data_IF_807580554219
#
_entry.id   IF_807580554219
#
_cell.length_a   1.000
_cell.length_b   1.000
_cell.length_c   1.000
_cell.angle_alpha   90.00
_cell.angle_beta   90.00
_cell.angle_gamma   90.00
#
_symmetry.space_group_name_H-M   'P 1'
#
loop_
_entity.id
_entity.type
_entity.pdbx_description
1 polymer ?
#
# COMPACT_ATOMS: atom_id res chain seq x y z
N UNK A 1 19.73 18.19 -3.25
CA UNK A 1 20.75 19.17 -3.11
C UNK A 1 19.83 20.34 -2.94
N UNK A 2 20.14 21.45 -2.09
CA UNK A 2 19.66 21.89 -0.90
C UNK A 2 19.29 22.86 -0.82
N UNK A 3 17.96 22.76 0.64
CA UNK A 3 17.09 23.99 1.16
C UNK A 3 18.37 25.48 1.44
N UNK A 4 19.89 25.18 1.69
CA UNK A 4 20.52 25.95 1.96
C UNK A 4 20.76 27.10 0.57
N UNK A 5 20.51 26.68 -0.98
CA UNK A 5 20.54 27.73 -1.93
C UNK A 5 19.56 28.60 -1.70
N UNK A 6 18.43 28.18 -1.13
CA UNK A 6 17.36 29.10 -1.32
C UNK A 6 17.80 30.16 -0.57
N UNK A 7 18.20 29.69 0.51
CA UNK A 7 19.21 31.11 1.40
C UNK A 7 19.83 32.13 0.70
N UNK A 8 20.63 32.17 -0.24
CA UNK A 8 21.28 32.36 -1.27
C UNK A 8 20.93 33.49 -2.28
N UNK A 9 20.02 32.72 -3.13
CA UNK A 9 19.40 33.70 -4.24
C UNK A 9 17.89 33.94 -4.15
N UNK A 10 18.05 35.06 -4.79
CA UNK A 10 16.49 35.71 -4.50
C UNK A 10 15.79 35.60 -6.26
N UNK A 11 14.85 34.19 -5.61
CA UNK A 11 14.59 33.84 -7.09
C UNK A 11 13.30 34.82 -7.75
N UNK A 12 12.58 35.44 -7.30
CA UNK A 12 11.96 37.03 -7.37
C UNK A 12 12.83 38.03 -8.48
N UNK A 13 14.13 38.40 -7.75
CA UNK A 13 14.70 39.02 -8.18
C UNK A 13 15.82 38.58 -9.92
N UNK A 14 15.92 36.65 -9.83
CA UNK A 14 16.15 36.17 -11.11
C UNK A 14 15.13 36.01 -11.88
N UNK A 15 13.48 36.11 -11.76
CA UNK A 15 12.85 36.24 -12.97
C UNK A 15 12.52 37.35 -13.03
N UNK A 16 12.72 38.66 -11.98
CA UNK A 16 12.37 40.15 -12.25
C UNK A 16 11.40 40.69 -12.20
N UNK A 17 10.34 39.44 -11.42
CA UNK A 17 9.07 39.77 -11.02
C UNK A 17 9.07 40.33 -9.12
N UNK A 18 7.89 40.96 -8.84
CA UNK A 18 8.01 41.67 -7.74
C UNK A 18 7.33 40.37 -6.97
N UNK A 19 8.15 40.20 -5.65
CA UNK A 19 7.71 39.49 -4.13
C UNK A 19 5.79 38.82 -4.43
N UNK A 20 5.18 40.18 -4.85
CA UNK A 20 3.58 40.02 -4.83
C UNK A 20 3.12 39.58 -5.63
N UNK A 21 3.74 39.22 -6.75
CA UNK A 21 3.41 38.64 -8.02
C UNK A 21 2.69 37.36 -7.97
N UNK A 22 1.26 37.40 -8.97
CA UNK A 22 0.64 36.69 -8.87
C UNK A 22 0.88 35.56 -9.67
N UNK A 23 0.95 34.30 -9.33
CA UNK A 23 0.80 32.78 -10.33
C UNK A 23 1.10 32.79 -11.13
N UNK A 24 -0.06 33.81 -11.82
CA UNK A 24 -0.30 33.88 -13.14
C UNK A 24 1.00 34.20 -14.34
N UNK A 25 1.39 35.13 -13.32
CA UNK A 25 2.47 36.52 -14.29
C UNK A 25 3.72 35.84 -13.68
N UNK A 26 4.03 35.51 -12.61
CA UNK A 26 5.35 34.20 -12.89
C UNK A 26 5.33 33.23 -13.66
N UNK A 27 4.25 32.70 -14.25
CA UNK A 27 4.36 31.54 -14.94
C UNK A 27 4.83 32.32 -16.18
N UNK A 28 4.14 33.41 -16.55
CA UNK A 28 3.99 33.64 -17.94
C UNK A 28 5.39 34.65 -18.23
N UNK A 29 6.18 35.14 -17.34
CA UNK A 29 7.71 35.86 -17.33
C UNK A 29 8.62 34.26 -17.16
N UNK A 30 8.33 33.55 -16.30
CA UNK A 30 9.35 32.29 -16.19
C UNK A 30 9.53 31.99 -17.80
N UNK A 31 8.00 31.69 -18.29
CA UNK A 31 7.92 30.80 -19.61
C UNK A 31 8.74 31.89 -20.95
N UNK A 32 8.59 33.05 -21.02
CA UNK A 32 8.96 34.09 -21.58
C UNK A 32 10.87 34.16 -21.84
N UNK A 33 11.60 34.30 -20.15
CA UNK A 33 12.37 33.81 -20.29
C UNK A 33 13.55 32.67 -20.51
N UNK A 34 12.54 32.08 -20.47
CA UNK A 34 13.12 30.03 -20.86
C UNK A 34 13.19 29.86 -22.13
N UNK A 35 12.35 30.87 -22.75
CA UNK A 35 12.32 30.59 -24.64
C UNK A 35 13.33 31.48 -25.02
N UNK A 36 13.20 32.20 -24.47
CA UNK A 36 14.66 33.81 -24.73
C UNK A 36 15.88 33.20 -24.20
N UNK A 37 16.29 32.06 -23.22
CA UNK A 37 17.64 31.39 -23.05
C UNK A 37 17.65 30.36 -23.20
N UNK A 38 16.56 29.67 -24.17
CA UNK A 38 16.43 28.49 -24.35
C UNK A 38 18.02 27.48 -24.88
N UNK A 39 18.71 26.73 -24.85
CA UNK A 39 19.67 25.89 -25.87
C UNK A 39 19.59 26.01 -27.28
N UNK A 40 18.69 25.79 -27.59
CA UNK A 40 18.45 25.60 -28.99
C UNK A 40 18.41 26.65 -29.72
N UNK A 41 18.14 28.03 -28.88
CA UNK A 41 18.07 29.43 -29.64
C UNK A 41 19.40 30.18 -29.25
N UNK A 42 20.05 29.47 -28.57
CA UNK A 42 21.40 30.18 -28.11
C UNK A 42 22.40 29.61 -27.99
N UNK A 43 22.97 28.75 -28.91
CA UNK A 43 23.71 27.11 -28.86
C UNK A 43 25.53 28.13 -28.54
N UNK A 44 26.32 27.59 -27.57
CA UNK A 44 27.67 28.11 -27.05
C UNK A 44 27.07 28.70 -26.17
N UNK A 45 26.69 30.19 -25.72
CA UNK A 45 26.38 31.15 -24.99
C UNK A 45 26.53 30.38 -23.43
N UNK A 46 27.49 30.52 -22.83
CA UNK A 46 27.50 30.13 -21.11
C UNK A 46 26.49 31.20 -20.71
N UNK A 47 26.69 32.53 -20.84
CA UNK A 47 25.88 33.40 -20.66
C UNK A 47 23.90 33.22 -20.53
N UNK A 48 23.85 32.81 -21.07
CA UNK A 48 22.04 32.26 -21.39
C UNK A 48 21.88 30.72 -21.13
N UNK A 49 23.00 29.98 -21.01
CA UNK A 49 22.71 28.67 -20.04
C UNK A 49 22.56 28.98 -18.70
N UNK A 50 23.41 29.75 -18.35
CA UNK A 50 23.09 30.23 -16.59
C UNK A 50 21.88 30.64 -16.48
N UNK A 51 21.68 31.85 -17.51
CA UNK A 51 20.54 32.48 -16.67
C UNK A 51 19.30 31.54 -17.54
N UNK A 52 19.11 30.69 -17.77
CA UNK A 52 18.47 29.18 -17.95
C UNK A 52 18.29 28.29 -16.92
N UNK A 53 19.38 28.05 -16.75
CA UNK A 53 19.16 27.32 -15.58
C UNK A 53 19.11 27.77 -14.16
N UNK A 54 19.15 29.31 -13.95
CA UNK A 54 18.48 30.16 -12.84
C UNK A 54 17.26 30.45 -12.98
N UNK A 55 16.64 30.92 -13.92
CA UNK A 55 15.31 30.65 -14.30
C UNK A 55 14.42 29.40 -14.47
N UNK A 56 14.99 28.22 -14.50
CA UNK A 56 14.30 27.26 -14.19
C UNK A 56 14.06 26.81 -12.89
N UNK A 57 14.97 27.14 -11.64
CA UNK A 57 15.17 26.70 -10.53
C UNK A 57 14.10 27.30 -9.82
N UNK A 58 14.56 28.78 -10.22
CA UNK A 58 13.15 29.97 -9.86
C UNK A 58 11.26 29.67 -10.13
N UNK A 59 10.87 29.07 -11.36
CA UNK A 59 10.12 28.84 -11.82
C UNK A 59 9.53 27.53 -11.13
N UNK A 60 10.79 26.65 -10.47
CA UNK A 60 10.04 25.20 -9.40
C UNK A 60 9.62 25.46 -8.66
N UNK A 61 10.59 26.47 -8.16
CA UNK A 61 9.73 27.05 -6.30
C UNK A 61 8.95 27.82 -6.70
N UNK A 62 8.65 28.60 -7.24
CA UNK A 62 7.76 29.69 -7.19
C UNK A 62 6.39 29.48 -7.92
N UNK A 63 6.38 28.55 -8.70
CA UNK A 63 4.88 28.07 -9.56
C UNK A 63 4.44 26.90 -8.71
N UNK A 64 5.39 26.78 -7.76
CA UNK A 64 4.26 25.36 -6.82
C UNK A 64 4.28 26.32 -5.21
N UNK A 65 3.04 26.57 -5.21
CA UNK A 65 2.36 27.13 -3.66
C UNK A 65 2.75 26.77 -2.04
N UNK A 66 2.80 25.25 -2.28
CA UNK A 66 3.58 24.72 -1.02
C UNK A 66 5.54 25.17 -1.32
N UNK A 67 6.02 25.11 -2.15
CA UNK A 67 6.94 25.63 -2.20
C UNK A 67 7.57 26.89 -2.19
N UNK A 68 6.84 27.79 -2.67
CA UNK A 68 6.60 29.36 -2.59
C UNK A 68 6.58 29.50 -1.19
N UNK A 69 5.37 28.97 -0.32
CA UNK A 69 5.44 28.95 0.92
C UNK A 69 6.38 28.81 1.87
N UNK A 70 7.41 28.10 1.41
CA UNK A 70 8.17 27.56 2.26
C UNK A 70 9.86 28.28 2.39
N UNK A 71 9.70 28.62 0.58
CA UNK A 71 10.47 29.74 0.51
C UNK A 71 10.26 31.43 1.45
N UNK A 72 8.83 31.83 1.06
CA UNK A 72 8.90 32.69 1.50
C UNK A 72 9.23 32.72 3.15
N UNK A 73 8.55 31.80 3.79
CA UNK A 73 8.95 31.77 5.20
C UNK A 73 10.25 31.96 5.59
N UNK A 74 11.51 30.81 5.09
CA UNK A 74 12.46 31.04 5.39
C UNK A 74 13.04 32.20 5.10
N UNK A 75 12.94 33.14 3.76
CA UNK A 75 13.77 33.96 3.59
C UNK A 75 13.21 35.16 4.65
N UNK A 76 11.84 35.27 5.52
CA UNK A 76 11.51 36.05 6.31
C UNK A 76 12.18 36.21 7.60
N UNK A 77 12.68 34.69 8.00
CA UNK A 77 13.02 33.82 9.01
C UNK A 77 14.50 34.50 9.19
N UNK A 78 15.22 34.21 7.44
CA UNK A 78 16.66 34.97 7.74
C UNK A 78 16.88 36.30 7.31
N UNK A 79 16.02 37.12 6.47
CA UNK A 79 15.56 38.71 6.68
C UNK A 79 15.15 39.09 8.05
N UNK A 80 14.82 38.48 9.30
CA UNK A 80 14.70 38.92 10.45
C UNK A 80 15.84 39.25 11.53
N UNK A 81 17.48 38.96 10.74
CA UNK A 81 18.35 39.31 11.62
C UNK A 81 18.60 37.65 12.79
N UNK A 82 17.96 36.24 12.40
CA UNK A 82 18.07 35.51 13.48
C UNK A 82 19.37 34.95 13.35
N UNK A 83 20.38 35.00 13.14
CA UNK A 83 21.35 34.46 12.64
C UNK A 83 22.31 34.96 12.03
N UNK A 84 22.90 36.42 12.53
CA UNK A 84 23.88 36.98 11.58
C UNK A 84 24.29 38.10 12.89
N UNK A 85 25.01 37.74 13.66
CA UNK A 85 25.50 38.80 14.59
C UNK A 85 26.19 38.34 15.98
N UNK A 86 26.34 37.17 16.01
CA UNK A 86 27.22 36.74 17.48
C UNK A 86 28.51 36.23 16.88
N UNK A 87 29.73 36.86 16.76
CA UNK A 87 31.42 36.72 16.66
C UNK A 87 30.85 35.56 18.62
N UNK A 88 30.92 34.18 18.48
CA UNK A 88 31.27 33.50 19.29
C UNK A 88 33.07 33.92 19.47
N UNK A 89 33.29 34.81 20.37
CA UNK A 89 34.73 34.97 20.61
C UNK A 89 34.63 34.36 22.12
N UNK A 90 35.56 33.33 22.21
CA UNK A 90 36.17 32.21 22.92
C UNK A 90 35.89 32.98 24.44
N UNK A 91 35.45 32.71 25.51
CA UNK A 91 35.70 32.88 26.88
C UNK A 91 34.50 32.94 27.22
N UNK A 92 34.43 32.38 28.84
CA UNK A 92 33.07 32.32 29.51
C UNK A 92 32.31 31.32 29.52
N UNK A 93 32.74 29.81 29.43
CA UNK A 93 31.71 28.73 30.21
C UNK A 93 33.36 27.88 30.73
N UNK A 94 33.86 28.55 31.79
CA UNK A 94 34.50 27.96 32.42
C UNK A 94 33.22 27.44 33.80
N UNK A 95 33.18 26.15 33.89
CA UNK A 95 32.41 25.52 34.89
C UNK A 95 31.53 23.88 35.17
N UNK A 96 33.05 23.48 34.79
CA UNK A 96 32.80 22.20 35.52
C UNK A 96 32.07 20.95 35.21
N UNK A 97 32.40 20.47 34.26
CA UNK A 97 31.62 19.07 34.08
C UNK A 97 33.29 17.89 33.96
N UNK A 98 34.84 17.35 34.24
CA UNK A 98 35.05 16.91 34.02
C UNK A 98 35.41 15.42 33.93
N UNK A 99 35.85 14.41 33.91
CA UNK A 99 36.18 13.28 33.58
C UNK A 99 35.22 11.78 33.21
N UNK A 100 35.83 11.23 32.42
CA UNK A 100 36.83 10.80 31.85
C UNK A 100 36.92 9.21 30.61
N UNK A 101 37.90 9.52 29.93
CA UNK A 101 37.88 8.32 29.45
C UNK A 101 37.36 7.53 28.14
N UNK A 102 38.83 7.80 27.26
CA UNK A 102 38.66 7.63 25.87
C UNK A 102 38.18 8.08 24.81
N UNK A 103 39.67 8.75 23.93
CA UNK A 103 39.37 9.11 22.75
C UNK A 103 38.88 8.74 21.23
N UNK A 104 37.34 8.73 21.63
CA UNK A 104 36.72 8.83 20.21
C UNK A 104 35.92 10.13 20.16
N UNK A 105 36.49 10.79 18.82
CA UNK A 105 36.06 12.31 18.65
C UNK A 105 34.52 11.48 18.03
N UNK A 106 33.39 11.79 18.56
CA UNK A 106 32.38 11.25 18.04
C UNK A 106 32.29 12.53 16.69
N UNK A 107 32.41 11.77 15.88
CA UNK A 107 32.33 12.60 14.12
C UNK A 107 30.57 12.56 14.04
N UNK A 108 29.85 14.03 13.60
CA UNK A 108 28.98 13.83 13.04
C UNK A 108 28.43 13.73 11.44
N UNK A 109 29.92 13.36 11.32
CA UNK A 109 29.97 13.01 9.65
C UNK A 109 29.98 11.24 9.62
N UNK A 110 29.92 10.60 10.89
CA UNK A 110 29.80 9.17 10.39
C UNK A 110 28.46 8.62 11.03
N UNK A 111 27.64 9.45 11.48
CA UNK A 111 25.82 9.24 12.00
C UNK A 111 25.10 9.58 10.83
N UNK A 112 25.92 10.89 9.87
CA UNK A 112 25.08 11.27 9.03
C UNK A 112 25.54 10.38 7.66
N UNK A 113 26.82 9.58 7.14
CA UNK A 113 26.68 8.63 6.39
C UNK A 113 25.85 7.47 6.92
N UNK A 114 25.80 6.59 8.06
CA UNK A 114 24.71 5.51 8.65
C UNK A 114 23.28 6.54 7.78
N UNK A 115 22.40 7.26 8.10
CA UNK A 115 21.47 7.68 7.99
C UNK A 115 21.53 7.63 6.42
N UNK A 116 22.86 7.64 5.22
CA UNK A 116 22.54 7.92 4.01
C UNK A 116 22.37 6.23 3.21
N UNK A 117 22.54 5.31 4.17
CA UNK A 117 22.42 4.12 3.96
C UNK A 117 20.55 3.40 4.10
N UNK A 118 20.04 4.24 4.50
CA UNK A 118 18.19 4.08 4.79
C UNK A 118 17.45 5.06 4.01
N UNK A 119 17.56 5.43 2.96
CA UNK A 119 16.59 6.27 2.34
C UNK A 119 15.16 6.89 3.30
N UNK A 120 15.40 7.96 3.23
CA UNK A 120 14.32 9.09 3.15
C UNK A 120 14.23 9.53 4.36
N UNK A 121 14.80 9.89 5.26
CA UNK A 121 13.94 10.77 6.69
C UNK A 121 14.66 11.65 6.55
N UNK A 122 13.62 12.71 6.87
CA UNK A 122 13.73 14.14 6.74
C UNK A 122 14.57 14.25 7.95
N UNK A 123 15.85 14.94 7.86
CA UNK A 123 15.89 16.16 9.41
C UNK A 123 15.36 16.61 9.54
N UNK A 124 14.65 17.72 9.38
CA UNK A 124 13.63 18.56 9.80
C UNK A 124 12.49 17.68 10.62
N UNK A 125 12.41 16.47 10.68
CA UNK A 125 11.83 15.52 11.64
C UNK A 125 12.00 15.39 12.48
N UNK A 126 13.22 15.14 12.70
CA UNK A 126 14.23 14.97 13.75
C UNK A 126 14.67 16.25 14.45
N UNK A 127 14.64 17.02 13.73
CA UNK A 127 14.90 18.16 14.75
C UNK A 127 13.56 19.23 15.42
N UNK A 128 12.82 18.84 14.18
CA UNK A 128 11.27 19.35 14.80
C UNK A 128 10.83 18.88 16.47
N UNK A 129 10.79 17.49 16.31
CA UNK A 129 10.67 17.21 18.07
C UNK A 129 11.88 17.59 19.10
N UNK A 130 13.06 17.86 18.36
CA UNK A 130 13.60 18.33 19.67
C UNK A 130 13.86 19.71 20.17
N UNK A 131 13.30 20.68 19.70
CA UNK A 131 13.35 22.37 20.07
C UNK A 131 12.07 23.21 19.71
N UNK A 132 11.13 22.01 20.12
CA UNK A 132 9.67 22.60 19.73
C UNK A 132 8.93 21.99 21.07
N UNK A 133 9.25 21.78 22.01
CA UNK A 133 8.94 20.86 22.62
C UNK A 133 8.11 21.58 24.23
N UNK A 134 8.06 23.23 24.35
CA UNK A 134 7.39 23.87 25.40
C UNK A 134 5.70 23.27 25.36
N UNK A 135 5.19 21.99 26.05
CA UNK A 135 3.79 22.14 25.88
C UNK A 135 3.31 21.15 24.80
N UNK A 136 3.81 19.78 24.71
CA UNK A 136 3.00 18.57 24.51
C UNK A 136 2.18 18.25 25.64
N UNK A 137 1.31 19.34 25.89
CA UNK A 137 0.16 18.94 26.88
C UNK A 137 -0.42 17.45 27.04
N UNK A 138 0.05 16.18 28.30
CA UNK A 138 -0.48 14.92 28.06
C UNK A 138 -1.55 14.72 27.34
N UNK A 139 -1.69 14.37 26.42
CA UNK A 139 -2.97 14.05 25.88
C UNK A 139 -3.96 13.10 26.67
N UNK A 140 -5.11 13.63 26.93
CA UNK A 140 -6.27 12.35 28.04
C UNK A 140 -5.65 11.09 27.57
N UNK A 141 -6.18 10.07 28.44
CA UNK A 141 -6.01 9.21 28.50
C UNK A 141 -7.72 9.13 27.48
N UNK A 142 -7.42 8.77 25.64
CA UNK A 142 -8.64 8.83 24.97
C UNK A 142 -9.17 7.41 25.05
N UNK A 143 -10.12 7.03 24.98
CA UNK A 143 -10.84 5.76 24.76
C UNK A 143 -10.06 5.08 23.70
N UNK A 144 -9.31 3.87 23.74
CA UNK A 144 -8.26 3.44 22.80
C UNK A 144 -9.36 2.26 22.04
N UNK A 145 -8.86 2.76 20.45
CA UNK A 145 -9.77 2.06 19.79
C UNK A 145 -9.35 0.26 19.95
N UNK A 146 -10.06 -0.57 19.52
CA UNK A 146 -9.62 -2.14 19.82
C UNK A 146 -9.16 -2.21 18.40
N UNK A 147 -7.69 -3.55 18.87
CA UNK A 147 -7.40 -3.78 17.99
C UNK A 147 -7.85 -4.30 16.97
N UNK A 148 -6.79 -3.95 15.84
CA UNK A 148 -7.06 -4.71 14.47
C UNK A 148 -7.54 -6.62 14.22
N UNK A 149 -8.19 -7.15 13.58
CA UNK A 149 -8.58 -8.86 13.91
C UNK A 149 -7.75 -9.04 12.29
N UNK A 150 -6.99 -10.03 12.28
CA UNK A 150 -6.34 -10.64 10.84
C UNK A 150 -6.98 -12.19 11.14
N UNK A 151 -7.81 -12.51 9.68
CA UNK A 151 -8.25 -14.05 9.88
C UNK A 151 -7.90 -14.34 8.13
N UNK A 152 -8.29 -15.88 8.24
CA UNK A 152 -7.88 -16.30 6.60
C UNK A 152 -8.78 -17.01 6.47
N UNK A 153 -9.64 -16.88 4.97
CA UNK A 153 -10.71 -17.61 4.78
C UNK A 153 -9.66 -18.35 3.02
N UNK A 154 -10.38 -19.23 3.37
CA UNK A 154 -9.80 -20.09 1.92
C UNK A 154 -11.54 -20.47 0.91
N UNK A 155 -11.02 -20.24 -0.06
CA UNK A 155 -11.83 -20.39 -1.01
C UNK A 155 -11.85 -21.51 -2.38
N UNK A 156 -12.83 -21.55 -2.73
CA UNK A 156 -12.40 -22.35 -4.00
C UNK A 156 -12.42 -21.45 -5.03
N UNK A 157 -11.40 -22.40 -6.23
CA UNK A 157 -11.31 -21.10 -7.40
C UNK A 157 -12.66 -20.81 -8.10
N UNK A 158 -13.56 -21.38 -7.89
CA UNK A 158 -15.51 -20.83 -8.22
C UNK A 158 -15.90 -19.84 -7.92
N UNK A 159 -15.80 -20.15 -6.29
CA UNK A 159 -16.26 -19.04 -5.65
C UNK A 159 -15.22 -17.68 -5.11
N UNK A 160 -14.16 -17.84 -6.01
CA UNK A 160 -13.16 -16.14 -5.74
C UNK A 160 -13.59 -15.60 -7.15
N UNK A 161 -13.60 -16.81 -8.02
CA UNK A 161 -14.44 -15.93 -9.29
C UNK A 161 -15.24 -15.48 -9.29
N UNK A 162 -16.73 -16.05 -8.92
CA UNK A 162 -17.91 -15.51 -8.55
C UNK A 162 -18.35 -14.62 -7.65
N UNK A 163 -17.56 -14.75 -6.35
CA UNK A 163 -17.90 -14.02 -5.25
C UNK A 163 -19.03 -15.28 -4.75
N UNK A 164 -18.40 -15.05 -3.16
CA UNK A 164 -19.50 -15.85 -2.20
C UNK A 164 -19.52 -14.90 -0.93
N UNK A 165 -20.78 -15.09 -0.25
CA UNK A 165 -21.11 -14.86 0.90
C UNK A 165 -21.12 -15.73 2.06
N UNK A 166 -20.13 -15.82 2.72
CA UNK A 166 -19.99 -16.80 3.91
C UNK A 166 -19.39 -16.09 5.24
N UNK A 167 -20.26 -17.05 6.25
CA UNK A 167 -19.94 -16.79 7.95
C UNK A 167 -18.56 -17.59 7.69
N UNK A 168 -17.85 -16.09 8.47
CA UNK A 168 -16.97 -16.59 9.23
C UNK A 168 -17.13 -16.37 10.64
N UNK A 169 -16.58 -17.76 11.70
CA UNK A 169 -16.99 -17.97 13.07
C UNK A 169 -15.13 -17.11 13.55
N UNK A 170 -15.68 -15.83 14.56
CA UNK A 170 -14.67 -15.17 15.27
C UNK A 170 -14.72 -15.48 16.28
N UNK A 171 -13.68 -15.36 17.35
CA UNK A 171 -13.45 -15.69 18.64
C UNK A 171 -12.61 -14.57 18.90
N UNK A 172 -13.10 -13.57 19.28
CA UNK A 172 -12.49 -12.46 20.10
C UNK A 172 -12.99 -11.45 21.40
N UNK A 173 -12.50 -10.92 21.80
CA UNK A 173 -13.08 -9.68 22.57
C UNK A 173 -14.15 -8.63 22.04
N UNK A 174 -15.19 -8.70 22.63
CA UNK A 174 -16.37 -7.86 22.49
C UNK A 174 -17.06 -7.04 23.63
N UNK A 175 -17.57 -6.18 23.32
CA UNK A 175 -18.26 -5.14 24.01
C UNK A 175 -19.20 -5.93 24.62
N UNK A 176 -19.41 -5.92 26.38
CA UNK A 176 -19.89 -6.53 27.06
C UNK A 176 -21.28 -6.39 26.70
N UNK A 177 -22.34 -7.42 26.77
CA UNK A 177 -23.49 -7.26 26.66
C UNK A 177 -24.66 -6.87 27.84
N UNK A 178 -24.29 -6.39 28.72
CA UNK A 178 -24.87 -6.38 29.92
C UNK A 178 -24.57 -4.86 30.08
N UNK A 179 -22.96 -4.25 29.80
CA UNK A 179 -22.57 -3.02 30.41
C UNK A 179 -22.65 -1.88 29.12
N UNK A 180 -22.72 -2.24 27.80
CA UNK A 180 -22.69 -2.12 26.77
C UNK A 180 -21.08 -1.25 26.26
N UNK A 181 -20.29 -1.80 27.47
CA UNK A 181 -18.70 -1.72 26.91
C UNK A 181 -18.48 -0.83 28.13
N UNK A 182 -19.53 -0.11 29.13
CA UNK A 182 -19.34 0.90 30.14
C UNK A 182 -18.22 0.73 31.48
N UNK A 183 -18.40 -0.96 31.46
CA UNK A 183 -17.83 -1.06 32.74
C UNK A 183 -18.64 -1.22 33.91
N UNK A 184 -19.81 -0.50 33.65
CA UNK A 184 -20.66 0.28 35.32
C UNK A 184 -21.98 -1.25 35.08
N UNK A 185 -22.20 -1.78 36.52
CA UNK A 185 -23.29 -2.20 36.54
C UNK A 185 -24.82 -1.15 35.72
N UNK A 186 -25.71 -2.07 34.74
CA UNK A 186 -26.47 -1.35 34.50
C UNK A 186 -27.52 -0.48 35.39
N UNK A 187 -27.52 1.15 35.20
CA UNK A 187 -28.18 1.68 35.76
C UNK A 187 -27.37 2.77 36.52
N UNK A 188 -26.25 2.13 36.97
CA UNK A 188 -25.12 3.27 37.20
C UNK A 188 -24.14 3.61 36.08
N UNK A 189 -22.85 4.82 36.25
CA UNK A 189 -22.12 5.28 35.27
C UNK A 189 -20.97 5.40 35.99
N UNK A 190 -19.54 5.46 34.82
CA UNK A 190 -18.47 5.39 35.34
C UNK A 190 -18.57 6.87 35.42
N UNK A 191 -17.82 7.22 37.11
CA UNK A 191 -17.63 8.70 37.49
C UNK A 191 -16.19 9.18 37.34
N UNK A 192 -16.19 10.67 36.45
CA UNK A 192 -14.58 10.96 35.97
C UNK A 192 -13.77 11.13 37.44
N UNK A 193 -12.77 10.60 37.70
CA UNK A 193 -11.94 10.30 38.26
C UNK A 193 -11.39 11.77 38.89
N UNK A 194 -11.80 12.09 40.25
CA UNK A 194 -11.28 13.58 40.96
C UNK A 194 -9.78 13.93 40.91
N UNK A 195 -8.93 12.98 41.09
CA UNK A 195 -7.66 13.04 40.76
C UNK A 195 -6.67 13.69 40.04
N UNK A 196 -7.32 13.17 38.71
CA UNK A 196 -6.20 13.19 37.42
C UNK A 196 -7.72 13.66 36.83
N UNK A 197 -8.83 14.19 37.08
CA UNK A 197 -9.77 15.04 36.49
C UNK A 197 -10.78 14.37 34.66
N UNK A 198 -10.19 12.91 34.62
CA UNK A 198 -10.34 12.61 33.73
C UNK A 198 -9.33 12.05 32.72
N UNK A 199 -8.03 12.61 32.88
CA UNK A 199 -7.35 12.78 32.16
C UNK A 199 -6.27 11.22 32.41
N UNK A 200 -6.35 10.30 33.52
CA UNK A 200 -5.99 8.86 33.86
C UNK A 200 -4.50 8.96 34.05
N UNK A 201 -3.58 10.24 33.81
CA UNK A 201 -2.05 10.24 34.41
C UNK A 201 -1.85 11.53 35.19
N UNK A 202 -1.06 11.55 35.89
CA UNK A 202 -0.73 12.93 36.93
C UNK A 202 0.37 13.69 36.88
N UNK A 203 0.73 14.41 36.61
CA UNK A 203 1.93 14.79 36.17
C UNK A 203 2.69 15.66 37.44
N UNK A 204 4.33 14.89 37.98
CA UNK A 204 5.20 15.24 39.24
C UNK A 204 6.28 15.69 38.86
N UNK A 205 5.93 17.40 39.36
CA UNK A 205 7.21 17.98 38.73
C UNK A 205 8.13 17.56 40.06
N UNK A 206 9.18 17.02 39.63
CA UNK A 206 10.29 17.19 40.64
C UNK A 206 11.45 17.91 40.06
N UNK A 207 11.81 19.27 40.30
CA UNK A 207 12.31 20.26 39.91
C UNK A 207 12.56 20.37 38.36
N UNK A 208 13.62 20.26 37.27
CA UNK A 208 13.83 21.06 35.88
C UNK A 208 13.16 20.02 35.23
N UNK A 209 12.55 18.76 35.73
CA UNK A 209 11.78 17.50 34.62
C UNK A 209 10.51 17.47 35.73
N UNK A 210 9.42 17.21 34.40
CA UNK A 210 8.23 16.42 34.90
C UNK A 210 8.00 15.43 34.25
N UNK A 211 7.71 14.39 35.53
CA UNK A 211 7.05 12.94 34.47
C UNK A 211 6.03 12.87 34.75
N UNK A 212 5.27 12.13 33.77
CA UNK A 212 3.85 11.52 34.10
C UNK A 212 3.48 10.31 34.45
N UNK A 213 2.92 10.23 35.53
CA UNK A 213 2.70 9.26 35.89
C UNK A 213 1.46 8.45 36.15
N UNK A 214 0.98 7.32 35.35
CA UNK A 214 -0.41 6.34 35.70
C UNK A 214 -1.18 7.31 37.00
N UNK A 215 -2.46 7.93 36.97
CA UNK A 215 -3.56 8.12 38.38
C UNK A 215 -3.45 7.01 39.30
N UNK A 216 -2.65 6.74 40.49
CA UNK A 216 -3.22 5.86 40.90
C UNK A 216 -4.60 5.53 41.60
N UNK A 217 -5.63 6.43 41.78
CA UNK A 217 -6.81 6.26 42.39
C UNK A 217 -7.31 5.51 40.84
N UNK A 218 -7.45 5.75 39.95
CA UNK A 218 -8.41 5.49 38.65
C UNK A 218 -7.04 4.49 37.40
N UNK A 219 -5.72 4.14 38.32
CA UNK A 219 -5.35 3.03 37.53
C UNK A 219 -4.82 3.43 36.09
N UNK A 220 -4.57 4.62 35.32
CA UNK A 220 -4.65 4.86 34.28
C UNK A 220 -6.16 5.32 33.55
N UNK A 221 -7.10 4.65 34.45
CA UNK A 221 -8.15 4.61 33.66
C UNK A 221 -9.08 6.08 32.90
N UNK A 222 -8.70 7.00 34.11
CA UNK A 222 -9.83 8.33 33.77
C UNK A 222 -11.18 8.62 34.59
N UNK A 223 -11.69 7.21 34.50
CA UNK A 223 -12.72 7.00 35.40
C UNK A 223 -12.80 5.69 36.03
N UNK A 224 -13.38 6.43 37.64
CA UNK A 224 -14.14 4.92 38.66
C UNK A 224 -15.06 4.66 38.49
N UNK A 225 -14.76 3.50 38.40
CA UNK A 225 -16.46 2.37 38.77
C UNK A 225 -16.51 1.81 40.37
N UNK A 226 -17.15 2.78 40.89
CA UNK A 226 -17.67 1.86 41.76
C UNK A 226 -18.86 0.78 42.15
N UNK A 227 -19.88 0.78 40.46
CA UNK A 227 -20.37 -0.69 40.93
C UNK A 227 -19.61 -1.16 40.01
N UNK A 228 -19.20 -1.81 39.58
CA UNK A 228 -18.44 -2.80 38.46
C UNK A 228 -19.89 -3.85 37.83
N UNK A 229 -19.38 -4.10 36.36
CA UNK A 229 -20.56 -4.67 36.00
C UNK A 229 -20.08 -6.33 36.06
N UNK A 230 -21.13 -7.33 36.87
CA UNK A 230 -21.17 -8.33 37.05
C UNK A 230 -20.53 -9.56 36.20
N UNK A 231 -20.48 -9.05 34.91
CA UNK A 231 -19.97 -10.15 33.78
C UNK A 231 -18.84 -9.78 33.28
N UNK A 232 -18.58 -8.61 33.48
CA UNK A 232 -17.08 -8.12 32.81
C UNK A 232 -15.88 -7.89 33.65
N UNK A 233 -16.72 -7.59 34.83
CA UNK A 233 -15.70 -7.28 36.46
C UNK A 233 -15.15 -6.05 36.40
N UNK A 234 -16.12 -4.95 35.14
CA UNK A 234 -15.35 -3.54 35.12
C UNK A 234 -14.61 -3.43 33.89
N UNK A 235 -14.27 -4.12 33.36
CA UNK A 235 -13.30 -4.09 32.18
C UNK A 235 -14.58 -3.64 30.95
N UNK A 236 -15.37 -3.78 30.89
CA UNK A 236 -16.15 -3.40 30.06
C UNK A 236 -16.22 -4.52 28.64
N UNK A 237 -15.37 -5.65 28.34
CA UNK A 237 -15.26 -6.31 27.56
C UNK A 237 -15.44 -7.84 27.85
N UNK A 238 -16.06 -8.51 26.87
CA UNK A 238 -15.89 -9.86 27.35
C UNK A 238 -15.73 -11.04 25.71
N UNK A 239 -14.94 -12.02 26.05
CA UNK A 239 -14.44 -12.82 24.62
C UNK A 239 -16.17 -13.72 24.86
N UNK A 240 -16.52 -13.56 23.03
CA UNK A 240 -17.42 -13.72 22.61
C UNK A 240 -17.43 -14.46 21.46
N UNK A 241 -17.76 -15.61 20.69
CA UNK A 241 -17.80 -16.46 19.40
C UNK A 241 -18.89 -15.19 19.13
N UNK A 242 -18.67 -14.99 17.55
CA UNK A 242 -19.50 -14.23 17.07
C UNK A 242 -19.34 -14.79 15.24
N UNK A 243 -20.27 -14.71 14.52
CA UNK A 243 -20.98 -15.53 12.99
C UNK A 243 -20.85 -13.88 12.77
N UNK A 244 -19.81 -13.83 11.44
CA UNK A 244 -19.92 -12.53 10.56
C UNK A 244 -20.17 -13.26 9.23
N UNK A 245 -21.02 -12.40 8.74
CA UNK A 245 -21.16 -12.71 7.03
C UNK A 245 -20.49 -12.07 6.28
N UNK A 246 -19.35 -12.51 5.73
CA UNK A 246 -18.65 -11.98 4.98
C UNK A 246 -18.72 -11.97 3.48
N UNK A 247 -18.99 -10.67 3.08
CA UNK A 247 -19.55 -10.90 1.38
C UNK A 247 -18.19 -10.67 0.45
N UNK A 248 -17.22 -11.66 -0.22
CA UNK A 248 -16.18 -11.83 -1.00
C UNK A 248 -16.48 -11.19 -2.02
N UNK A 249 -15.68 -10.14 -2.89
CA UNK A 249 -16.53 -9.64 -4.18
C UNK A 249 -15.62 -10.73 -5.40
N UNK A 250 -16.26 -10.74 -6.67
CA UNK A 250 -16.10 -11.60 -7.46
C UNK A 250 -14.95 -11.20 -8.36
N UNK A 251 -13.97 -12.36 -8.35
CA UNK A 251 -12.53 -11.66 -9.19
C UNK A 251 -11.60 -11.85 -7.84
N UNK A 252 -11.54 -11.90 -6.78
CA UNK A 252 -10.47 -12.28 -5.66
C UNK A 252 -9.75 -12.81 -6.38
N UNK A 253 -8.49 -11.89 -5.99
CA UNK A 253 -6.82 -13.23 -6.34
C UNK A 253 -6.26 -13.31 -4.61
N UNK A 254 -5.74 -14.52 -4.95
CA UNK A 254 -4.80 -15.03 -3.72
C UNK A 254 -3.99 -14.23 -2.88
N UNK A 255 -4.11 -14.32 -2.22
CA UNK A 255 -3.12 -13.18 -1.01
C UNK A 255 -4.21 -11.85 -1.05
N UNK A 256 -5.24 -11.76 -1.47
CA UNK A 256 -6.05 -10.79 -1.52
C UNK A 256 -6.15 -10.08 0.18
N UNK A 257 -6.13 -9.31 0.45
CA UNK A 257 -6.90 -8.96 2.06
C UNK A 257 -7.79 -7.83 1.84
N UNK A 258 -8.68 -8.16 2.68
CA UNK A 258 -10.34 -7.38 2.48
C UNK A 258 -10.31 -6.93 3.54
N UNK A 259 -10.59 -5.97 4.10
CA UNK A 259 -11.11 -5.07 5.26
C UNK A 259 -12.38 -4.47 5.34
N UNK A 260 -12.72 -5.25 7.27
CA UNK A 260 -14.29 -4.89 7.14
C UNK A 260 -14.11 -4.46 8.93
N UNK A 261 -14.63 -2.96 8.26
CA UNK A 261 -14.54 -1.83 9.17
C UNK A 261 -15.29 -2.16 10.50
N UNK A 262 -14.84 -2.02 11.36
CA UNK A 262 -15.51 -2.17 12.94
C UNK A 262 -15.84 -3.56 13.39
N UNK A 263 -15.35 -4.65 12.38
CA UNK A 263 -15.81 -5.91 12.71
C UNK A 263 -13.89 -6.49 13.33
N UNK A 264 -13.71 -6.02 14.03
CA UNK A 264 -11.85 -6.00 15.00
C UNK A 264 -12.72 -5.94 16.57
N UNK A 265 -11.62 -5.95 17.49
CA UNK A 265 -11.80 -6.58 18.52
C UNK A 265 -12.91 -4.96 19.62
N UNK A 266 -13.34 -5.24 20.56
CA UNK A 266 -13.39 -4.38 21.37
C UNK A 266 -13.17 -2.77 21.61
N UNK A 267 -13.32 -1.76 21.39
CA UNK A 267 -12.47 -1.20 22.57
C UNK A 267 -12.76 -0.91 23.55
N UNK A 268 -11.81 -0.18 24.48
CA UNK A 268 -11.80 -0.09 26.19
C UNK A 268 -12.94 0.63 26.11
N UNK A 269 -13.86 0.87 27.13
CA UNK A 269 -14.56 2.07 27.74
C UNK A 269 -15.35 2.63 26.82
N UNK A 270 -16.14 1.83 25.52
CA UNK A 270 -17.00 2.54 25.09
C UNK A 270 -15.97 2.81 23.89
N UNK A 271 -14.99 3.13 23.73
CA UNK A 271 -14.14 2.88 21.88
C UNK A 271 -14.71 2.40 21.24
N UNK A 272 -14.64 2.51 19.78
CA UNK A 272 -14.55 2.21 18.89
C UNK A 272 -14.04 0.64 18.81
N UNK A 273 -14.25 -0.11 17.98
CA UNK A 273 -14.27 -1.50 17.51
C UNK A 273 -12.84 -1.41 16.51
N UNK A 274 -12.18 -2.18 16.67
CA UNK A 274 -11.05 -2.19 15.37
C UNK A 274 -11.89 -2.96 14.64
N UNK A 275 -10.95 -3.16 13.12
CA UNK A 275 -11.13 -3.81 11.95
C UNK A 275 -11.17 -5.10 11.86
N UNK A 276 -11.44 -5.41 11.08
CA UNK A 276 -11.23 -7.52 10.72
C UNK A 276 -10.68 -7.42 9.12
N UNK A 277 -9.40 -7.93 8.87
CA UNK A 277 -8.68 -8.06 7.94
C UNK A 277 -9.18 -9.55 7.35
N UNK A 278 -9.33 -9.92 6.66
CA UNK A 278 -9.67 -11.00 5.92
C UNK A 278 -8.67 -11.45 4.93
N UNK A 279 -7.44 -11.91 4.73
CA UNK A 279 -6.69 -12.63 3.86
C UNK A 279 -7.10 -13.70 3.07
N UNK A 280 -7.37 -13.32 1.61
CA UNK A 280 -7.93 -14.87 0.92
C UNK A 280 -6.97 -15.55 0.13
N UNK A 281 -7.20 -17.04 0.39
CA UNK A 281 -6.59 -18.19 -0.31
C UNK A 281 -7.35 -19.28 -0.99
N UNK A 282 -7.06 -18.44 -2.43
CA UNK A 282 -7.63 -19.28 -3.51
C UNK A 282 -7.26 -20.68 -3.54
N UNK A 283 -7.91 -21.76 -3.11
CA UNK A 283 -7.70 -23.27 -4.03
C UNK A 283 -7.21 -23.55 -5.38
N UNK A 284 -6.03 -23.37 -5.75
CA UNK A 284 -5.80 -24.49 -7.27
C UNK A 284 -7.14 -25.31 -7.83
N UNK A 285 -7.86 -24.79 -8.93
CA UNK A 285 -8.46 -25.47 -9.96
C UNK A 285 -8.15 -26.43 -10.61
N UNK A 286 -8.37 -27.81 -10.99
CA UNK A 286 -7.71 -28.69 -11.64
C UNK A 286 -8.03 -28.74 -13.40
N UNK A 287 -8.65 -27.86 -13.54
CA UNK A 287 -9.19 -27.34 -15.16
C UNK A 287 -8.90 -26.13 -15.26
N UNK A 288 -8.81 -24.97 -14.49
CA UNK A 288 -8.95 -23.70 -14.91
C UNK A 288 -7.68 -23.10 -13.97
N UNK A 289 -7.01 -22.47 -14.91
CA UNK A 289 -5.98 -21.66 -14.44
C UNK A 289 -6.15 -20.31 -14.66
N UNK A 290 -5.51 -19.45 -13.54
CA UNK A 290 -5.88 -17.83 -14.00
C UNK A 290 -4.37 -17.10 -14.24
N UNK A 291 -4.58 -16.24 -15.28
CA UNK A 291 -3.75 -15.18 -15.47
C UNK A 291 -4.35 -14.00 -15.78
N UNK A 292 -3.94 -13.14 -14.83
CA UNK A 292 -4.85 -11.51 -14.26
C UNK A 292 -6.12 -11.79 -14.49
N UNK A 293 -6.78 -11.29 -15.39
CA UNK A 293 -8.53 -10.90 -15.52
C UNK A 293 -8.48 -12.71 -16.47
N UNK A 294 -7.96 -13.10 -17.73
CA UNK A 294 -8.18 -14.19 -18.10
C UNK A 294 -8.03 -15.95 -17.36
N UNK A 295 -8.96 -16.36 -17.92
CA UNK A 295 -8.86 -17.89 -17.38
C UNK A 295 -8.04 -18.80 -18.97
N UNK A 296 -7.63 -19.39 -18.78
CA UNK A 296 -6.66 -20.95 -19.37
C UNK A 296 -7.27 -21.68 -19.06
N UNK A 297 -7.47 -22.86 -19.75
CA UNK A 297 -7.97 -24.08 -19.86
C UNK A 297 -6.99 -24.76 -20.59
N UNK A 298 -6.56 -26.25 -20.74
CA UNK A 298 -6.04 -27.50 -21.26
C UNK A 298 -6.93 -28.16 -21.86
N UNK A 299 -7.66 -28.02 -22.92
CA UNK A 299 -8.26 -28.79 -23.41
C UNK A 299 -7.69 -30.29 -24.65
N UNK A 300 -7.42 -31.49 -23.61
CA UNK A 300 -7.00 -32.84 -24.57
C UNK A 300 -7.67 -33.54 -25.97
N UNK A 301 -7.38 -33.00 -27.39
CA UNK A 301 -8.18 -33.37 -28.62
C UNK A 301 -7.32 -34.59 -29.04
N UNK A 302 -7.84 -34.70 -29.74
CA UNK A 302 -7.41 -36.30 -31.00
C UNK A 302 -7.10 -35.41 -31.93
N UNK A 303 -6.22 -35.93 -32.57
CA UNK A 303 -5.22 -36.01 -33.83
C UNK A 303 -5.99 -35.26 -34.86
N UNK A 304 -7.30 -36.03 -35.21
CA UNK A 304 -8.68 -36.21 -36.27
C UNK A 304 -9.25 -35.13 -36.47
N UNK A 305 -9.51 -34.89 -35.03
CA UNK A 305 -10.19 -33.40 -34.61
C UNK A 305 -9.73 -32.04 -35.24
N UNK A 306 -8.03 -32.31 -34.94
CA UNK A 306 -7.52 -31.07 -35.58
C UNK A 306 -7.11 -30.81 -36.68
N UNK A 307 -7.20 -32.03 -37.67
CA UNK A 307 -6.74 -32.30 -38.88
C UNK A 307 -7.91 -31.95 -39.62
N UNK A 308 -9.26 -32.55 -39.25
CA UNK A 308 -10.43 -32.15 -40.30
C UNK A 308 -11.07 -31.41 -39.72
N UNK A 309 -10.92 -30.31 -38.72
CA UNK A 309 -11.69 -29.45 -37.78
C UNK A 309 -12.88 -30.20 -37.37
N UNK A 310 -13.38 -29.38 -35.64
CA UNK A 310 -14.33 -30.04 -35.06
C UNK A 310 -15.16 -28.76 -34.61
N UNK A 311 -16.03 -28.90 -33.57
CA UNK A 311 -16.68 -27.84 -32.72
C UNK A 311 -16.53 -28.73 -31.34
N UNK A 312 -15.54 -27.97 -30.25
CA UNK A 312 -15.27 -28.86 -28.80
C UNK A 312 -16.45 -28.16 -27.98
N UNK A 313 -16.72 -28.68 -26.69
CA UNK A 313 -17.50 -28.63 -25.95
C UNK A 313 -16.37 -28.15 -24.76
N UNK A 314 -16.46 -26.86 -24.09
CA UNK A 314 -15.45 -26.02 -23.62
C UNK A 314 -15.84 -25.98 -22.01
N UNK A 315 -15.22 -26.55 -21.17
CA UNK A 315 -15.95 -25.66 -19.67
C UNK A 315 -15.84 -24.43 -19.27
N UNK A 316 -16.98 -23.57 -18.50
CA UNK A 316 -16.76 -22.33 -18.61
C UNK A 316 -16.97 -21.97 -17.22
N UNK A 317 -16.92 -20.78 -16.79
CA UNK A 317 -17.16 -20.48 -15.04
C UNK A 317 -19.02 -20.90 -15.02
N UNK A 318 -19.81 -20.25 -15.95
CA UNK A 318 -21.37 -20.66 -16.20
C UNK A 318 -21.77 -21.95 -16.78
N UNK A 319 -21.20 -22.68 -17.27
CA UNK A 319 -21.82 -23.74 -17.89
C UNK A 319 -20.46 -24.25 -19.23
N UNK A 320 -21.30 -24.26 -20.19
CA UNK A 320 -20.24 -25.08 -21.44
C UNK A 320 -20.25 -24.23 -22.62
N UNK A 321 -19.50 -24.07 -23.34
CA UNK A 321 -19.78 -23.40 -24.95
C UNK A 321 -19.13 -24.42 -25.44
N UNK A 322 -19.25 -24.39 -27.09
CA UNK A 322 -18.98 -24.69 -27.98
C UNK A 322 -17.99 -23.94 -28.64
N UNK A 323 -16.48 -24.74 -28.86
CA UNK A 323 -15.54 -23.72 -29.76
C UNK A 323 -15.39 -24.37 -30.95
N UNK A 324 -15.32 -24.03 -31.42
CA UNK A 324 -14.96 -24.29 -33.19
C UNK A 324 -13.94 -24.00 -33.59
N UNK A 325 -13.30 -25.33 -33.89
CA UNK A 325 -11.39 -25.49 -33.92
C UNK A 325 -11.35 -25.55 -35.43
N UNK A 326 -11.26 -24.58 -36.35
CA UNK A 326 -10.36 -24.61 -37.93
C UNK A 326 -9.85 -25.91 -38.41
N UNK A 327 -9.89 -26.63 -39.32
CA UNK A 327 -9.17 -27.79 -40.26
C UNK A 327 -8.07 -27.27 -39.82
N UNK A 328 -7.16 -27.92 -39.74
CA UNK A 328 -5.08 -28.10 -39.58
C UNK A 328 -4.56 -27.03 -38.66
N UNK A 329 -5.49 -27.04 -37.55
CA UNK A 329 -4.97 -26.29 -35.88
C UNK A 329 -3.74 -26.93 -35.69
N UNK A 330 -2.55 -26.36 -35.48
CA UNK A 330 -1.39 -26.80 -34.85
C UNK A 330 -1.46 -27.77 -33.19
N UNK A 331 -1.19 -28.16 -32.65
CA UNK A 331 -0.78 -28.68 -31.34
C UNK A 331 -0.32 -27.28 -30.51
N UNK A 332 -1.11 -27.47 -29.55
CA UNK A 332 -0.90 -26.32 -28.35
C UNK A 332 -0.85 -24.48 -28.98
N UNK A 333 -1.98 -24.86 -29.88
CA UNK A 333 -2.60 -23.29 -30.42
C UNK A 333 -4.01 -22.92 -29.13
N UNK A 334 -3.39 -21.92 -29.15
CA UNK A 334 -4.38 -20.81 -28.14
C UNK A 334 -5.62 -20.12 -28.77
N UNK A 335 -7.15 -20.61 -28.65
CA UNK A 335 -8.20 -20.17 -29.10
C UNK A 335 -8.89 -19.41 -27.79
N UNK A 336 -8.99 -18.14 -27.99
CA UNK A 336 -9.94 -17.46 -27.81
C UNK A 336 -11.18 -17.12 -27.56
N UNK A 337 -11.86 -17.09 -26.26
CA UNK A 337 -13.38 -17.30 -26.27
C UNK A 337 -13.33 -15.64 -25.40
N UNK A 338 -14.01 -14.64 -25.91
CA UNK A 338 -13.88 -13.12 -25.26
C UNK A 338 -15.35 -13.42 -24.55
N UNK A 339 -15.10 -12.60 -23.47
CA UNK A 339 -15.93 -12.24 -22.31
C UNK A 339 -16.54 -14.02 -21.60
N UNK A 340 -14.87 -14.36 -21.20
CA UNK A 340 -15.68 -15.58 -20.69
C UNK A 340 -14.63 -16.12 -19.49
N UNK A 341 -13.50 -15.17 -19.14
CA UNK A 341 -12.73 -14.92 -18.17
C UNK A 341 -13.34 -14.73 -17.16
N UNK A 342 -12.31 -13.88 -16.08
CA UNK A 342 -12.77 -13.34 -14.72
C UNK A 342 -13.58 -12.09 -14.45
N UNK A 343 -14.27 -11.97 -14.17
CA UNK A 343 -15.00 -10.34 -13.68
C UNK A 343 -13.98 -9.10 -13.54
N UNK A 344 -14.17 -8.10 -13.93
CA UNK A 344 -13.16 -7.05 -14.30
C UNK A 344 -13.90 -6.01 -12.79
N UNK A 345 -13.09 -5.57 -12.06
CA UNK A 345 -13.54 -4.59 -11.20
C UNK A 345 -13.87 -3.28 -12.01
N UNK A 346 -13.52 -2.82 -12.79
CA UNK A 346 -14.27 -1.66 -13.75
C UNK A 346 -15.08 -2.05 -14.56
N UNK A 347 -15.60 -3.27 -14.62
CA UNK A 347 -16.58 -3.62 -15.67
C UNK A 347 -16.43 -4.58 -16.86
N UNK A 348 -16.97 -5.26 -17.32
CA UNK A 348 -16.74 -6.51 -18.35
C UNK A 348 -15.93 -7.83 -17.69
N UNK A 349 -15.60 -8.73 -18.45
CA UNK A 349 -14.79 -9.96 -18.34
C UNK A 349 -13.63 -10.06 -18.95
N UNK A 350 -12.72 -10.84 -18.24
CA UNK A 350 -11.70 -11.34 -19.13
C UNK A 350 -11.81 -12.23 -20.02
N UNK A 351 -11.03 -12.67 -21.02
CA UNK A 351 -11.17 -13.93 -21.73
C UNK A 351 -11.07 -14.95 -21.37
N UNK A 352 -11.41 -16.51 -22.12
CA UNK A 352 -11.29 -17.62 -21.89
C UNK A 352 -9.72 -17.93 -22.77
N UNK A 353 -9.00 -18.68 -22.29
CA UNK A 353 -7.88 -19.09 -23.40
C UNK A 353 -7.70 -19.93 -23.22
N UNK A 354 -8.49 -21.02 -24.35
CA UNK A 354 -8.37 -22.14 -24.56
C UNK A 354 -7.49 -23.42 -25.46
N UNK A 355 -6.37 -23.52 -24.52
CA UNK A 355 -5.33 -24.19 -25.25
C UNK A 355 -5.70 -25.78 -25.91
N UNK A 356 -5.50 -25.85 -27.08
CA UNK A 356 -5.88 -27.67 -27.76
C UNK A 356 -4.62 -28.52 -27.51
N UNK A 357 -4.25 -29.39 -26.87
CA UNK A 357 -3.33 -30.34 -26.72
C UNK A 357 -3.84 -31.80 -27.51
N UNK A 358 -3.13 -32.36 -28.35
CA UNK A 358 -3.05 -33.52 -28.62
C UNK A 358 -2.71 -34.61 -27.65
N UNK A 359 -3.90 -35.49 -27.55
CA UNK A 359 -4.21 -36.40 -26.38
C UNK A 359 -3.33 -37.99 -27.60
N UNK A 360 -2.61 -38.58 -27.49
CA UNK A 360 -1.99 -39.83 -28.26
C UNK A 360 -2.35 -40.79 -27.05
N UNK A 361 -3.49 -41.84 -27.67
CA UNK A 361 -3.93 -43.10 -27.01
C UNK A 361 -3.04 -43.89 -26.85
N UNK A 362 -2.76 -44.51 -25.81
CA UNK A 362 -1.81 -45.11 -25.19
C UNK A 362 -1.58 -46.74 -26.23
N UNK A 363 -2.48 -47.25 -26.05
CA UNK A 363 -2.48 -48.52 -27.10
C UNK A 363 -3.64 -48.54 -28.12
N UNK A 364 -3.07 -48.56 -28.98
CA UNK A 364 -4.14 -49.08 -31.10
C UNK A 364 -3.88 -50.48 -31.09
N UNK A 365 -5.27 -50.69 -31.48
CA UNK A 365 -5.57 -52.36 -31.58
C UNK A 365 -6.77 -52.34 -32.83
N UNK A 366 -6.77 -53.72 -33.27
CA UNK A 366 -7.83 -53.92 -34.60
C UNK A 366 -7.97 -52.96 -35.63
N UNK A 367 -8.93 -52.67 -35.78
CA UNK A 367 -9.07 -52.02 -37.06
C UNK A 367 -8.86 -50.40 -36.65
N UNK A 368 -8.79 -49.96 -35.68
CA UNK A 368 -7.94 -48.31 -35.32
C UNK A 368 -6.44 -48.75 -36.26
N UNK A 369 -5.84 -49.54 -35.35
CA UNK A 369 -4.39 -49.94 -35.89
C UNK A 369 -4.24 -49.92 -37.17
N UNK A 370 -5.03 -50.97 -38.06
CA UNK A 370 -5.03 -50.69 -39.59
C UNK A 370 -5.51 -49.45 -40.15
N UNK A 371 -6.34 -48.45 -39.77
CA UNK A 371 -6.89 -47.58 -40.50
C UNK A 371 -5.52 -46.44 -40.34
N UNK A 372 -4.88 -46.25 -38.96
CA UNK A 372 -3.74 -45.09 -38.74
C UNK A 372 -2.71 -46.12 -39.70
N UNK A 373 -2.03 -47.19 -39.88
CA UNK A 373 -1.06 -47.66 -40.81
C UNK A 373 -1.58 -47.01 -42.23
N UNK A 374 -2.76 -47.21 -42.68
CA UNK A 374 -2.93 -46.63 -44.09
C UNK A 374 -3.04 -44.76 -43.87
N UNK A 375 -3.44 -44.07 -43.39
CA UNK A 375 -3.06 -43.28 -43.03
C UNK A 375 -1.77 -42.98 -42.91
N UNK A 376 -0.70 -43.37 -42.30
CA UNK A 376 0.46 -42.94 -42.23
C UNK A 376 1.42 -43.16 -43.76
N UNK A 377 0.95 -44.05 -44.43
CA UNK A 377 1.10 -44.26 -45.82
C UNK A 377 0.71 -43.31 -46.75
N UNK A 378 -0.33 -43.08 -46.80
CA UNK A 378 -0.79 -42.22 -47.95
C UNK A 378 -0.16 -40.35 -47.30
N UNK A 379 -0.15 -40.62 -46.14
CA UNK A 379 0.54 -39.03 -45.43
C UNK A 379 2.07 -38.81 -46.13
N UNK A 380 2.34 -39.91 -45.73
CA UNK A 380 3.85 -39.75 -46.51
C UNK A 380 3.95 -39.81 -48.13
N UNK A 381 3.03 -40.76 -48.67
CA UNK A 381 2.74 -40.09 -50.29
C UNK A 381 2.60 -38.28 -50.53
N UNK A 382 1.79 -38.08 -49.82
CA UNK A 382 1.35 -36.83 -50.08
C UNK A 382 2.72 -35.54 -49.76
N UNK A 383 3.91 -36.05 -49.15
CA UNK A 383 4.91 -35.66 -49.15
C UNK A 383 5.26 -34.36 -47.96
N UNK A 384 4.46 -34.90 -46.99
CA UNK A 384 4.56 -34.24 -45.57
C UNK A 384 5.46 -35.41 -45.30
N UNK A 385 6.28 -34.10 -44.65
CA UNK A 385 7.32 -34.56 -43.23
C UNK A 385 7.49 -33.66 -42.46
N UNK A 386 7.16 -34.36 -40.91
CA UNK A 386 7.14 -33.69 -39.89
C UNK A 386 8.30 -32.93 -39.38
N UNK A 387 9.17 -33.86 -39.96
CA UNK A 387 10.74 -33.05 -39.53
C UNK A 387 11.51 -32.39 -40.86
N UNK A 388 10.55 -31.98 -41.42
CA UNK A 388 11.12 -31.27 -42.73
C UNK A 388 11.78 -29.77 -41.99
N UNK A 389 12.94 -29.33 -42.33
CA UNK A 389 13.39 -28.26 -42.03
C UNK A 389 13.89 -28.21 -40.32
N UNK A 390 13.93 -29.36 -39.63
CA UNK A 390 14.01 -29.47 -37.67
C UNK A 390 15.86 -29.33 -38.42
N UNK A 391 16.38 -28.61 -37.42
CA UNK A 391 17.85 -28.00 -37.13
C UNK A 391 18.33 -29.45 -36.39
N UNK A 392 17.93 -30.40 -35.99
CA UNK A 392 18.53 -31.86 -35.57
C UNK A 392 18.90 -32.86 -36.94
N UNK A 393 18.66 -32.36 -37.52
CA UNK A 393 18.55 -33.20 -38.74
C UNK A 393 20.56 -32.65 -39.26
N UNK A 394 21.08 -31.87 -39.30
CA UNK A 394 22.19 -31.39 -39.67
C UNK A 394 23.42 -32.24 -38.56
#
# INVERSE_FOLDING_TARGET
MAQREWVEKDFYKELGVSSDASQDEIKRVARKLLAENHPDRNPDNKGAEDRYKAVSEAKEVLTDPAKRKEYDETRRLFAGGGFGGRRFNGGDFAGGFGGGGDGAEFNLNDLFDAAGRTGGANIGDLFGGLFGGRGASPRPSRPRRGNDLETEAELSFMEATKGVAMPLRLTSPAPCTNCHGSGARPGTSPKVCPTCNGAGVINRNQGAFGFSEPCAECRGSGSIIEHPCDECKGTGVTTRSRTINVRIPPGVEDGQRIRLAGQGEAGLRGAPSGDLYVTVHVRPDKVFSRDGDDLTVTVPVSFTELALGTTLSVPTLDGKVGVRVPKGTADGRILRVRGRGVPKRSGGQGDLLVTVKVAVPPSLEGAAKEALEAYAVAERSSGFDPRAGWAGNR
#
